data_IF_251477447580
#
_entry.id   IF_251477447580
#
_cell.length_a   1.000
_cell.length_b   1.000
_cell.length_c   1.000
_cell.angle_alpha   90.00
_cell.angle_beta   90.00
_cell.angle_gamma   90.00
#
_symmetry.space_group_name_H-M   'P 1'
#
loop_
_entity.id
_entity.type
_entity.pdbx_description
1 polymer ?
#
# COMPACT_ATOMS: atom_id res chain seq x y z
N UNK A 1 1.95 16.05 -12.39
CA UNK A 1 1.62 14.65 -12.03
C UNK A 1 -0.11 14.14 -12.17
N UNK A 2 -0.34 13.24 -13.04
CA UNK A 2 -1.80 12.98 -12.69
C UNK A 2 -1.97 11.28 -13.05
N UNK A 3 -2.68 11.29 -11.52
CA UNK A 3 -3.56 9.93 -11.65
C UNK A 3 -4.90 9.69 -11.36
N UNK A 4 -5.53 8.45 -11.78
CA UNK A 4 -6.85 8.30 -11.88
C UNK A 4 -6.87 6.99 -12.06
N UNK A 5 -7.81 6.29 -11.35
CA UNK A 5 -8.12 4.96 -11.81
C UNK A 5 -9.42 4.43 -11.05
N UNK A 6 -9.94 3.40 -11.04
CA UNK A 6 -10.99 2.81 -10.77
C UNK A 6 -10.94 1.34 -10.56
N UNK A 7 -11.37 1.37 -8.78
CA UNK A 7 -10.78 -0.03 -8.53
C UNK A 7 -11.78 -1.32 -8.71
N UNK A 8 -11.34 -2.57 -9.10
CA UNK A 8 -12.26 -3.74 -9.43
C UNK A 8 -12.85 -4.13 -8.01
N UNK A 9 -14.32 -4.45 -7.82
CA UNK A 9 -14.35 -5.29 -6.66
C UNK A 9 -13.48 -6.31 -6.04
N UNK A 10 -12.96 -6.97 -6.79
CA UNK A 10 -11.64 -7.54 -6.00
C UNK A 10 -10.54 -7.32 -5.39
N UNK A 11 -10.44 -5.62 -6.36
CA UNK A 11 -9.00 -4.98 -5.78
C UNK A 11 -9.41 -4.23 -4.50
N UNK A 12 -10.60 -3.94 -4.86
CA UNK A 12 -11.34 -2.97 -3.11
C UNK A 12 -11.41 -4.41 -2.04
N UNK A 13 -11.61 -5.43 -2.38
CA UNK A 13 -12.15 -6.26 -1.31
C UNK A 13 -10.52 -6.97 -0.98
N UNK A 14 -9.41 -7.42 -1.30
CA UNK A 14 -8.23 -7.67 -1.48
C UNK A 14 -7.50 -6.50 -0.65
N UNK A 15 -7.46 -5.13 -1.01
CA UNK A 15 -6.56 -4.07 0.14
C UNK A 15 -7.95 -3.92 1.27
N UNK A 16 -8.77 -3.91 1.56
CA UNK A 16 -9.85 -3.67 2.34
C UNK A 16 -9.66 -4.93 3.43
N UNK A 17 -9.86 -6.10 2.99
CA UNK A 17 -9.77 -7.55 3.88
C UNK A 17 -8.55 -8.35 4.22
N UNK A 18 -7.62 -7.91 3.48
CA UNK A 18 -6.09 -8.96 3.36
C UNK A 18 -5.06 -8.26 3.35
N UNK A 19 -4.72 -7.03 2.59
CA UNK A 19 -3.44 -6.52 3.16
C UNK A 19 -3.26 -5.30 3.72
N UNK A 20 -4.39 -3.86 3.81
CA UNK A 20 -4.53 -2.84 4.60
C UNK A 20 -4.19 -3.48 6.01
N UNK A 21 -5.13 -4.61 6.50
CA UNK A 21 -5.22 -4.86 8.09
C UNK A 21 -3.52 -5.58 8.37
N UNK A 22 -3.28 -5.92 7.37
CA UNK A 22 -2.17 -6.94 7.83
C UNK A 22 -1.01 -5.96 7.79
N UNK A 23 -0.79 -5.00 6.94
CA UNK A 23 0.03 -3.87 7.00
C UNK A 23 -0.18 -3.29 8.48
N UNK A 24 -1.28 -2.47 8.54
CA UNK A 24 -1.59 -1.75 9.54
C UNK A 24 -1.15 -2.17 11.28
N UNK A 25 -0.75 -3.28 10.75
CA UNK A 25 -0.05 -4.27 12.15
C UNK A 25 1.65 -3.97 12.28
N UNK A 26 2.13 -3.64 11.15
CA UNK A 26 3.63 -3.59 11.61
C UNK A 26 4.40 -2.21 11.38
N UNK A 27 3.19 -0.90 10.75
CA UNK A 27 3.53 0.15 10.55
C UNK A 27 2.05 1.14 10.46
N UNK A 28 2.25 2.19 10.57
CA UNK A 28 1.16 3.51 10.71
C UNK A 28 0.96 3.72 9.24
N UNK A 29 2.34 3.69 8.95
CA UNK A 29 2.51 4.92 7.34
C UNK A 29 2.87 3.71 6.43
N UNK A 30 2.63 3.88 5.25
CA UNK A 30 3.30 3.49 3.89
C UNK A 30 3.48 4.26 2.82
N UNK A 31 4.46 3.57 2.25
CA UNK A 31 5.07 4.25 0.79
C UNK A 31 4.43 3.54 -0.11
N UNK A 32 3.27 4.54 -0.93
CA UNK A 32 2.79 4.27 -2.06
C UNK A 32 3.25 4.44 -3.57
N UNK A 33 3.98 3.25 -4.35
CA UNK A 33 4.46 3.60 -5.47
C UNK A 33 3.45 3.10 -6.93
N UNK A 34 2.67 3.83 -7.36
CA UNK A 34 2.41 3.48 -8.49
C UNK A 34 3.08 4.02 -9.76
N UNK A 35 3.37 2.96 -10.25
CA UNK A 35 3.85 2.70 -11.85
C UNK A 35 2.67 2.73 -13.37
N UNK A 36 3.01 2.48 -14.09
CA UNK A 36 2.02 2.18 -15.20
C UNK A 36 1.57 0.67 -15.42
N UNK A 37 2.47 -0.01 -14.64
CA UNK A 37 2.16 -1.45 -14.71
C UNK A 37 1.79 -2.51 -13.68
N UNK A 38 2.98 -1.99 -12.38
CA UNK A 38 1.88 -2.62 -10.61
C UNK A 38 1.84 -1.05 -9.66
N UNK A 39 1.47 -1.18 -8.48
CA UNK A 39 1.75 -1.11 -7.41
C UNK A 39 2.15 -1.49 -6.29
N UNK A 40 2.89 -0.74 -5.89
CA UNK A 40 3.91 -1.30 -4.95
C UNK A 40 3.68 -0.45 -3.40
N UNK A 41 2.85 -1.42 -2.10
CA UNK A 41 2.76 -0.81 -1.01
C UNK A 41 4.19 -1.10 -0.38
N UNK A 42 4.79 -0.15 0.13
CA UNK A 42 6.29 -0.77 1.24
C UNK A 42 6.04 0.27 2.68
N UNK A 43 6.39 -0.57 3.57
CA UNK A 43 7.14 -0.32 4.95
C UNK A 43 8.04 -0.36 4.58
N UNK A 44 9.29 0.78 5.44
CA UNK A 44 10.59 0.48 6.00
C UNK A 44 10.92 0.19 6.82
N UNK A 45 12.12 -0.31 6.84
CA UNK A 45 12.74 -1.27 8.82
C UNK A 45 12.51 0.37 9.26
N UNK A 46 12.46 1.15 9.36
CA UNK A 46 12.49 2.66 9.94
C UNK A 46 11.07 2.54 10.38
N UNK A 47 9.95 2.30 9.65
CA UNK A 47 8.42 2.35 10.07
C UNK A 47 7.82 1.42 10.57
N UNK A 48 8.57 0.43 10.76
CA UNK A 48 8.46 -0.83 11.36
C UNK A 48 9.36 -1.45 12.40
N UNK A 49 9.20 -1.95 13.41
CA UNK A 49 9.77 -2.69 14.10
C UNK A 49 11.45 -3.32 13.72
N UNK A 50 11.87 -3.01 12.75
CA UNK A 50 13.23 -3.42 11.80
C UNK A 50 12.75 -3.87 10.42
N UNK A 51 11.37 -4.41 10.62
CA UNK A 51 11.06 -5.74 9.15
C UNK A 51 10.85 -4.99 7.89
N UNK A 52 11.28 -4.93 6.89
CA UNK A 52 11.08 -4.19 5.53
C UNK A 52 9.63 -4.95 5.22
N UNK A 53 8.41 -4.60 4.82
CA UNK A 53 7.08 -4.90 4.20
C UNK A 53 6.75 -4.70 3.09
N UNK A 54 6.69 -5.59 2.02
CA UNK A 54 6.48 -5.36 0.88
C UNK A 54 4.92 -5.88 0.46
N UNK A 55 4.18 -5.31 -0.13
CA UNK A 55 3.35 -5.72 -1.13
C UNK A 55 3.00 -5.10 -2.71
N UNK A 56 3.20 -6.02 -4.04
CA UNK A 56 3.45 -5.15 -5.24
C UNK A 56 2.00 -6.23 -5.78
N UNK A 57 1.25 -5.40 -6.21
CA UNK A 57 -0.01 -5.54 -7.38
C UNK A 57 0.22 -5.46 -8.61
N UNK A 58 -0.17 -6.30 -9.76
CA UNK A 58 -0.17 -5.64 -10.85
C UNK A 58 -1.45 -4.98 -11.23
N UNK A 59 -1.27 -4.08 -11.71
CA UNK A 59 -2.66 -2.69 -12.11
C UNK A 59 -3.72 -3.28 -11.79
N UNK A 60 -4.02 -4.52 -13.38
CA UNK A 60 -5.34 -5.49 -13.18
C UNK A 60 -5.87 -6.30 -12.54
N UNK A 61 -4.67 -6.45 -10.89
CA UNK A 61 -5.56 -6.89 -9.39
C UNK A 61 -6.44 -6.13 -8.55
N UNK A 62 -5.99 -4.33 -9.02
CA UNK A 62 -6.48 -3.53 -8.11
C UNK A 62 -7.61 -2.76 -8.94
N UNK A 63 -7.04 -2.82 -10.30
CA UNK A 63 -7.71 -1.28 -10.91
C UNK A 63 -8.57 -1.92 -12.37
N UNK A 64 -9.55 -1.25 -12.75
CA UNK A 64 -9.74 -1.80 -14.38
C UNK A 64 -8.62 -0.83 -15.14
N UNK A 65 -8.43 -1.62 -15.98
CA UNK A 65 -6.83 -1.33 -16.77
C UNK A 65 -7.22 -0.07 -17.67
N UNK A 66 -8.62 0.03 -18.49
CA UNK A 66 -8.82 0.96 -19.17
C UNK A 66 -9.21 2.24 -18.17
N UNK A 67 -9.58 2.22 -17.07
CA UNK A 67 -9.37 3.26 -16.65
C UNK A 67 -8.56 3.87 -16.08
N UNK A 68 -7.07 3.20 -16.16
CA UNK A 68 -5.90 4.12 -15.07
C UNK A 68 -4.94 4.58 -16.13
N UNK A 69 -4.94 5.71 -15.81
CA UNK A 69 -3.92 6.88 -15.77
C UNK A 69 -3.04 7.08 -14.79
N UNK A 70 -1.65 6.52 -14.39
CA UNK A 70 -0.35 7.46 -13.99
C UNK A 70 0.18 8.14 -15.08
N UNK A 71 0.64 9.52 -14.60
CA UNK A 71 1.56 9.99 -15.69
C UNK A 71 2.53 10.81 -14.46
N UNK A 72 3.70 11.13 -14.56
CA UNK A 72 4.86 12.04 -13.93
C UNK A 72 5.70 12.10 -14.83
N UNK A 73 6.83 13.33 -14.26
CA UNK A 73 7.42 13.55 -15.05
C UNK A 73 9.05 12.68 -15.05
N UNK A 74 8.77 11.88 -13.89
CA UNK A 74 9.98 10.89 -13.69
C UNK A 74 9.41 9.62 -14.10
N UNK A 75 9.88 8.87 -15.33
CA UNK A 75 9.44 7.65 -15.67
C UNK A 75 7.98 7.63 -15.35
N UNK A 76 6.73 8.05 -15.08
CA UNK A 76 5.71 7.82 -14.61
C UNK A 76 5.37 7.25 -13.62
N UNK A 77 6.47 7.66 -12.75
CA UNK A 77 6.29 6.85 -11.20
C UNK A 77 6.05 8.55 -10.59
N UNK A 78 4.80 7.84 -9.42
CA UNK A 78 4.23 8.74 -8.55
C UNK A 78 4.40 7.81 -7.15
N UNK A 79 5.12 8.19 -6.22
CA UNK A 79 5.23 8.00 -4.99
C UNK A 79 5.32 9.34 -4.23
N UNK A 80 4.44 8.36 -2.30
CA UNK A 80 3.92 9.03 -1.67
C UNK A 80 3.26 8.86 -0.20
N UNK A 81 3.75 8.91 0.91
CA UNK A 81 3.12 8.36 1.72
C UNK A 81 1.81 8.42 2.28
N UNK A 82 1.14 7.43 3.07
CA UNK A 82 -0.18 7.69 3.18
C UNK A 82 -0.09 7.13 4.47
N UNK A 83 -1.10 7.33 4.86
CA UNK A 83 -1.72 6.58 6.73
C UNK A 83 -2.68 5.57 6.68
N UNK A 84 -1.84 4.09 6.89
CA UNK A 84 -2.80 2.79 6.73
C UNK A 84 -3.99 3.23 7.06
N UNK A 85 -4.05 3.83 8.37
CA UNK A 85 -5.59 3.22 8.72
C UNK A 85 -6.79 4.70 8.25
N UNK A 86 -5.87 5.69 8.08
CA UNK A 86 -6.87 6.24 7.08
C UNK A 86 -7.46 5.61 5.74
N UNK A 87 -6.19 5.24 5.02
CA UNK A 87 -6.54 4.49 3.81
C UNK A 87 -7.86 2.88 3.68
N UNK A 88 -7.42 1.98 5.05
CA UNK A 88 -8.22 1.24 5.02
C UNK A 88 -9.93 1.95 5.55
N UNK A 89 -10.19 2.81 6.58
CA UNK A 89 -11.60 3.37 6.63
C UNK A 89 -11.99 3.88 5.27
N UNK A 90 -11.33 4.67 4.67
CA UNK A 90 -11.59 5.32 3.21
C UNK A 90 -11.92 3.81 2.22
N UNK A 91 -11.65 2.94 2.48
CA UNK A 91 -11.61 1.82 1.35
C UNK A 91 -12.69 1.08 2.32
N UNK A 92 -12.73 0.71 3.04
CA UNK A 92 -14.06 0.29 4.01
C UNK A 92 -15.47 0.65 3.47
N UNK A 93 -15.11 1.92 3.98
CA UNK A 93 -16.05 2.96 3.81
C UNK A 93 -17.00 2.84 2.28
N UNK A 94 -15.93 2.81 1.13
CA UNK A 94 -16.52 2.91 0.00
C UNK A 94 -16.96 1.12 -0.46
N UNK A 95 -16.43 0.32 0.32
CA UNK A 95 -16.38 -1.23 -0.12
C UNK A 95 -17.84 -1.63 0.46
N UNK A 96 -18.56 -0.72 1.72
CA UNK A 96 -19.70 -0.92 2.18
C UNK A 96 -21.07 0.09 1.30
N UNK A 97 -20.67 0.60 0.27
CA UNK A 97 -21.72 1.90 0.07
C UNK A 97 -21.72 1.60 -1.70
N UNK A 98 -20.52 1.10 -2.53
CA UNK A 98 -20.21 1.13 -3.89
C UNK A 98 -20.33 0.28 -4.07
N UNK A 99 -20.43 -0.72 -4.08
CA UNK A 99 -20.65 -2.59 -4.48
C UNK A 99 -20.89 -2.74 -6.00
N UNK A 100 -21.69 -1.73 -6.86
CA UNK A 100 -21.71 -2.21 -8.31
C UNK A 100 -21.39 -0.88 -9.06
N UNK A 101 -21.44 0.06 -8.82
CA UNK A 101 -20.69 1.05 -9.96
C UNK A 101 -19.15 0.78 -9.59
N UNK A 102 -18.83 1.16 -8.87
CA UNK A 102 -16.92 0.60 -8.80
C UNK A 102 -16.64 2.25 -7.94
N UNK A 103 -15.16 1.99 -7.73
CA UNK A 103 -14.66 3.03 -6.69
C UNK A 103 -13.87 4.20 -7.45
N UNK A 104 -14.27 5.46 -8.11
CA UNK A 104 -12.92 5.95 -8.55
C UNK A 104 -11.58 6.32 -7.42
N UNK A 105 -10.77 6.38 -7.98
CA UNK A 105 -9.64 7.26 -7.09
C UNK A 105 -9.16 8.27 -7.95
N UNK A 106 -8.40 9.39 -7.52
CA UNK A 106 -7.83 10.23 -8.03
C UNK A 106 -7.17 11.18 -7.37
N UNK A 107 -6.10 11.63 -7.99
CA UNK A 107 -5.04 12.70 -7.05
C UNK A 107 -5.46 13.82 -7.44
N UNK A 108 -5.51 14.76 -6.34
CA UNK A 108 -6.07 16.40 -6.46
C UNK A 108 -5.02 16.97 -5.43
N UNK A 109 -5.09 18.10 -6.10
CA UNK A 109 -4.18 19.30 -4.79
C UNK A 109 -4.94 19.99 -4.72
N UNK A 110 -5.53 20.44 -3.27
CA UNK A 110 -5.78 21.69 -2.55
C UNK A 110 -5.71 22.62 -1.89
N UNK A 111 -5.30 24.07 -2.74
CA UNK A 111 -4.70 25.35 -2.01
C UNK A 111 -5.84 25.70 -0.74
N UNK A 112 -4.48 25.79 0.27
CA UNK A 112 -5.13 26.20 1.40
C UNK A 112 -4.15 27.52 1.89
N UNK A 113 -5.64 28.59 1.66
CA UNK A 113 -4.69 30.08 2.58
C UNK A 113 -4.80 29.77 3.73
N UNK A 114 -3.50 30.43 4.25
CA UNK A 114 -3.56 30.04 5.64
C UNK A 114 -3.38 31.71 6.03
N UNK A 115 -4.76 31.45 7.47
CA UNK A 115 -4.86 32.86 7.99
C UNK A 115 -3.94 33.94 8.48
N UNK A 116 -3.36 34.81 7.85
CA UNK A 116 -2.50 35.88 8.32
C UNK A 116 -1.26 36.12 7.58
N UNK A 117 -1.13 34.77 6.49
CA UNK A 117 0.54 35.39 5.60
C UNK A 117 -0.37 35.20 4.00
N UNK A 118 0.03 35.60 2.72
CA UNK A 118 -0.75 35.56 1.66
C UNK A 118 0.25 34.52 0.89
N UNK A 119 0.69 33.45 1.38
CA UNK A 119 0.68 32.43 1.26
C UNK A 119 0.17 31.32 0.97
N UNK A 120 0.08 31.01 0.14
CA UNK A 120 -0.77 29.65 -0.46
C UNK A 120 -0.51 28.27 -0.31
N UNK A 121 -0.66 27.11 0.49
CA UNK A 121 0.47 25.98 0.83
C UNK A 121 -0.76 25.18 -0.53
N UNK A 122 -0.58 24.31 -0.93
CA UNK A 122 -1.26 23.38 -1.56
C UNK A 122 -0.68 22.15 -1.24
N UNK A 123 -1.54 21.58 -0.46
CA UNK A 123 -1.51 19.99 -0.19
C UNK A 123 -2.24 18.78 -0.87
N UNK A 124 -1.75 17.94 -0.67
CA UNK A 124 -1.79 16.31 -1.90
C UNK A 124 -2.78 15.92 -1.01
N UNK A 125 -4.18 15.40 -1.46
CA UNK A 125 -5.16 14.49 -1.25
C UNK A 125 -5.07 13.49 -2.87
N UNK A 126 -5.73 12.24 -2.38
CA UNK A 126 -6.37 11.14 -2.92
C UNK A 126 -8.00 10.93 -2.47
N UNK A 127 -8.72 11.63 -3.64
CA UNK A 127 -10.16 11.53 -3.93
C UNK A 127 -10.38 10.34 -4.35
N UNK A 128 -11.55 9.97 -3.71
CA UNK A 128 -12.24 8.64 -3.75
C UNK A 128 -13.52 8.61 -4.07
N UNK A 129 -14.26 8.37 -5.11
CA UNK A 129 -15.50 8.87 -5.66
C UNK A 129 -16.38 7.35 -5.62
N UNK A 130 -17.09 7.32 -5.08
CA UNK A 130 -17.89 6.01 -5.33
C UNK A 130 -19.48 6.80 -5.72
N UNK A 131 -20.12 6.40 -7.01
CA UNK A 131 -21.29 6.42 -7.00
C UNK A 131 -22.16 4.90 -6.40
N UNK A 132 -23.34 5.00 -5.88
CA UNK A 132 -24.44 3.96 -5.29
C UNK A 132 -25.48 4.48 -5.71
N UNK A 133 -26.29 3.16 -5.69
CA UNK A 133 -28.03 3.46 -5.93
C UNK A 133 -28.37 4.45 -5.32
N UNK A 134 -28.29 4.88 -3.99
CA UNK A 134 -28.61 5.48 -2.72
C UNK A 134 -27.80 6.44 -2.80
N UNK A 135 -26.51 6.76 -2.94
CA UNK A 135 -25.96 7.73 -2.50
C UNK A 135 -24.62 7.57 -2.50
N UNK A 136 -23.93 8.82 -3.29
CA UNK A 136 -22.77 8.84 -3.79
C UNK A 136 -22.03 9.59 -2.37
N UNK A 137 -20.72 8.67 -2.69
CA UNK A 137 -19.91 8.85 -1.96
C UNK A 137 -18.41 9.74 -2.46
N UNK A 138 -17.97 10.70 -1.41
CA UNK A 138 -16.42 11.31 -1.53
C UNK A 138 -15.98 11.79 -0.28
N UNK A 139 -14.70 10.75 -0.49
CA UNK A 139 -13.59 11.03 0.40
C UNK A 139 -12.28 11.28 0.08
N UNK A 140 -11.98 12.39 1.15
CA UNK A 140 -10.32 12.96 0.33
C UNK A 140 -9.60 12.19 1.76
N UNK A 141 -8.38 11.15 1.23
CA UNK A 141 -7.36 10.87 2.08
C UNK A 141 -6.36 12.10 1.60
N UNK A 142 -5.84 12.64 2.87
CA UNK A 142 -4.51 13.30 2.78
C UNK A 142 -3.45 12.33 2.71
N UNK A 143 -2.52 13.00 1.68
CA UNK A 143 -1.38 12.13 1.71
C UNK A 143 -0.01 13.37 1.49
N UNK A 144 1.17 12.77 1.73
CA UNK A 144 2.37 13.55 1.87
C UNK A 144 2.63 14.34 0.56
N UNK A 145 3.56 15.06 0.68
CA UNK A 145 4.33 15.88 -0.65
C UNK A 145 4.89 14.51 -1.32
N UNK A 146 4.56 14.85 -2.55
CA UNK A 146 4.64 13.53 -3.64
C UNK A 146 6.58 13.32 -3.62
N UNK A 147 6.97 12.51 -3.76
CA UNK A 147 8.39 12.16 -3.34
C UNK A 147 8.91 13.00 -5.04
N UNK A 148 10.45 13.00 -4.52
CA UNK A 148 11.24 14.03 -5.35
C UNK A 148 11.95 12.46 -6.32
N UNK A 149 12.57 12.85 -6.96
CA UNK A 149 12.85 11.92 -8.29
C UNK A 149 14.02 10.99 -7.83
N UNK A 150 14.90 11.48 -6.56
CA UNK A 150 16.07 11.15 -6.07
C UNK A 150 15.10 9.66 -4.84
N UNK A 151 14.39 10.04 -4.43
CA UNK A 151 13.90 9.45 -3.69
C UNK A 151 12.97 8.44 -4.09
N UNK A 152 12.55 8.26 -4.91
CA UNK A 152 11.52 7.28 -6.00
C UNK A 152 12.77 6.73 -6.48
N UNK A 153 13.74 6.93 -7.03
CA UNK A 153 14.54 6.23 -7.35
C UNK A 153 14.95 5.21 -5.85
N UNK A 154 15.18 6.11 -4.50
CA UNK A 154 15.24 5.35 -3.44
C UNK A 154 14.60 4.10 -3.21
N UNK A 155 13.30 4.20 -2.79
CA UNK A 155 11.98 3.39 -2.77
C UNK A 155 11.84 2.47 -4.03
N UNK A 156 12.06 2.74 -5.49
CA UNK A 156 12.83 1.43 -6.46
C UNK A 156 13.94 0.81 -5.65
N UNK A 157 14.67 1.15 -5.88
CA UNK A 157 15.84 0.29 -5.27
C UNK A 157 15.71 -0.66 -3.94
N UNK A 158 15.07 -0.22 -3.03
CA UNK A 158 14.56 -0.54 -1.84
C UNK A 158 13.58 -1.69 -2.01
N UNK A 159 12.59 -1.64 -3.05
CA UNK A 159 11.41 -2.54 -3.67
C UNK A 159 11.78 -3.57 -4.78
N UNK A 160 12.82 -3.89 -5.02
CA UNK A 160 14.02 -4.39 -5.66
C UNK A 160 15.19 -5.48 -4.83
N UNK A 161 14.56 -5.54 -3.45
CA UNK A 161 15.80 -6.41 -3.17
C UNK A 161 15.23 -8.11 -3.22
N UNK A 162 14.69 -8.40 -4.39
CA UNK A 162 14.97 -9.99 -4.71
C UNK A 162 16.39 -10.54 -4.76
N UNK A 163 17.61 -9.90 -4.75
CA UNK A 163 18.74 -10.27 -4.87
C UNK A 163 19.71 -11.40 -3.64
N UNK A 164 19.29 -10.68 -2.47
CA UNK A 164 20.11 -11.09 -1.29
C UNK A 164 19.85 -12.70 -0.49
N UNK A 165 18.95 -13.59 -0.93
CA UNK A 165 18.44 -14.54 0.19
C UNK A 165 19.59 -15.85 -0.86
N UNK A 166 20.54 -16.14 -0.06
CA UNK A 166 21.22 -17.04 -0.79
C UNK A 166 20.43 -18.71 -0.81
N UNK A 167 19.28 -19.00 -0.05
CA UNK A 167 18.11 -20.01 0.03
C UNK A 167 16.81 -19.81 0.23
N UNK A 168 15.71 -20.70 -0.74
CA UNK A 168 14.58 -20.93 -0.75
C UNK A 168 13.78 -21.29 -0.37
N UNK A 169 12.80 -21.11 0.90
CA UNK A 169 12.51 -21.93 1.82
C UNK A 169 10.97 -21.57 1.35
N UNK A 170 9.97 -22.44 1.06
CA UNK A 170 8.58 -22.28 0.92
C UNK A 170 7.92 -22.87 2.39
N UNK A 171 7.46 -22.09 3.18
CA UNK A 171 6.53 -22.73 4.10
C UNK A 171 5.05 -21.83 4.25
N UNK A 172 4.19 -22.12 2.86
CA UNK A 172 2.85 -21.84 2.47
C UNK A 172 2.59 -23.20 3.26
N UNK A 173 2.73 -24.45 2.58
CA UNK A 173 1.82 -25.60 3.28
C UNK A 173 2.10 -25.41 4.34
N UNK A 174 2.77 -24.91 4.91
CA UNK A 174 2.95 -25.47 6.77
C UNK A 174 2.76 -24.36 7.54
N UNK A 175 2.35 -23.21 7.07
CA UNK A 175 2.01 -21.86 7.71
C UNK A 175 1.29 -21.68 9.28
N UNK A 176 0.16 -22.44 9.22
CA UNK A 176 -0.88 -22.78 10.24
C UNK A 176 0.02 -23.45 11.32
N UNK A 177 0.99 -24.50 11.13
CA UNK A 177 1.49 -25.30 11.76
C UNK A 177 2.90 -24.53 12.32
N UNK A 178 3.38 -23.84 11.29
CA UNK A 178 4.38 -23.50 12.01
C UNK A 178 3.97 -22.21 12.83
N UNK A 179 2.94 -21.28 12.63
CA UNK A 179 2.63 -20.42 13.53
C UNK A 179 2.15 -21.02 14.89
N UNK A 180 1.11 -21.50 14.84
CA UNK A 180 0.96 -22.76 16.16
C UNK A 180 2.42 -23.50 17.35
N UNK A 181 3.49 -23.54 16.60
CA UNK A 181 4.41 -23.68 17.20
C UNK A 181 5.46 -22.72 17.18
N UNK A 182 5.28 -21.81 16.67
CA UNK A 182 6.40 -20.51 17.41
C UNK A 182 5.25 -19.82 18.18
N UNK A 183 4.15 -19.64 18.36
CA UNK A 183 2.97 -19.40 19.53
C UNK A 183 3.37 -19.78 20.82
N UNK A 184 3.92 -21.27 20.77
CA UNK A 184 3.98 -22.04 22.02
C UNK A 184 5.35 -21.91 22.29
N UNK A 185 6.46 -21.40 21.51
CA UNK A 185 7.27 -20.91 22.08
C UNK A 185 8.13 -19.47 22.04
N UNK A 186 7.09 -18.64 21.92
CA UNK A 186 7.31 -17.55 22.20
C UNK A 186 7.50 -17.22 23.86
N UNK A 187 7.07 -18.30 24.88
CA UNK A 187 6.66 -18.45 26.10
C UNK A 187 7.84 -19.11 26.73
N UNK A 188 8.50 -19.03 25.83
CA UNK A 188 10.51 -20.19 26.00
C UNK A 188 11.15 -18.68 26.10
N UNK A 189 11.74 -17.83 24.83
CA UNK A 189 12.29 -17.05 24.35
C UNK A 189 11.82 -16.19 23.64
N UNK A 190 12.25 -15.21 23.59
CA UNK A 190 12.20 -14.04 22.90
C UNK A 190 12.81 -13.75 21.59
N UNK A 191 13.58 -14.69 21.43
CA UNK A 191 14.55 -14.83 20.35
C UNK A 191 13.83 -16.27 19.62
N UNK A 192 14.01 -16.70 18.43
CA UNK A 192 13.81 -17.52 17.65
C UNK A 192 15.12 -17.89 16.48
N UNK A 193 16.10 -19.35 17.22
CA UNK A 193 17.13 -19.46 15.87
C UNK A 193 17.01 -20.53 14.90
N UNK A 194 16.76 -20.38 13.50
CA UNK A 194 16.21 -20.60 12.58
C UNK A 194 17.83 -21.66 11.84
N UNK A 195 17.68 -22.87 12.48
CA UNK A 195 18.80 -24.12 12.00
C UNK A 195 18.36 -24.45 10.52
N UNK A 196 19.35 -24.61 9.82
CA UNK A 196 18.90 -25.68 8.46
C UNK A 196 19.94 -27.12 9.10
N UNK A 197 19.34 -28.61 9.18
CA UNK A 197 19.43 -29.36 9.09
C UNK A 197 19.95 -29.51 7.81
N UNK A 198 21.13 -30.02 7.49
CA UNK A 198 21.32 -31.05 6.03
C UNK A 198 20.88 -32.33 6.34
N UNK A 199 19.92 -33.05 5.93
CA UNK A 199 20.58 -34.57 6.25
C UNK A 199 21.23 -34.93 5.10
N UNK A 200 22.85 -35.29 5.31
CA UNK A 200 23.39 -36.10 4.93
C UNK A 200 22.39 -37.66 4.43
N UNK A 201 22.05 -37.99 3.11
CA UNK A 201 21.90 -39.28 2.97
C UNK A 201 23.18 -39.78 2.64
#
# INVERSE_FOLDING_TARGET
>A
MRFKAKFTADGTDQLEKRFLPAMEKFGKTIQVLLSEEEVKLVQTPLDTDGAQVMASFPIEALFDRSSYRCTSRHHNLIAFVADVGLLLKVIRTAAANVAEEGLEVKLSQKEFQVTGTEESEAKPFLVFKGEGQTMSILQELPISKPYTAEEIDHLVNLATTASLAPYYVDVGPCSTTLLAMIDRMKSVSGTLMMARMVMCM
#
